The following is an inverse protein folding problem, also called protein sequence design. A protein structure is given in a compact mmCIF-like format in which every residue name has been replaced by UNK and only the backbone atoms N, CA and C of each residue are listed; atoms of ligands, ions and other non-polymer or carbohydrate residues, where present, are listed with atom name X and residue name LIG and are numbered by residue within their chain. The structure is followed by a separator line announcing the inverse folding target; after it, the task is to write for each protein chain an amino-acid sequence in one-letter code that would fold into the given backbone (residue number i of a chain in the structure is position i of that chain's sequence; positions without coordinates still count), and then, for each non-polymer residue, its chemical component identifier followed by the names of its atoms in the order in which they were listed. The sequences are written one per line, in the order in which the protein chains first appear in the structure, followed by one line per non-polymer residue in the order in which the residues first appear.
data_IF_658439354681
#
_entry.id   IF_658439354681
#
_cell.length_a   1.000
_cell.length_b   1.000
_cell.length_c   1.000
_cell.angle_alpha   90.00
_cell.angle_beta   90.00
_cell.angle_gamma   90.00
#
_symmetry.space_group_name_H-M   'P 1'
#
loop_
_entity.id
_entity.type
_entity.pdbx_description
1 polymer ?
#
# COMPACT_ATOMS: atom_id res chain seq x y z
N UNK A 1 4.54 -4.45 -2.11
CA UNK A 1 5.59 -3.19 -1.93
C UNK A 1 5.06 -2.47 -2.88
N UNK A 2 4.13 -1.45 -2.29
CA UNK A 2 3.46 -0.55 -3.61
C UNK A 2 4.53 0.72 -2.95
N UNK A 3 6.21 0.66 -4.06
CA UNK A 3 6.42 1.90 -4.18
C UNK A 3 5.27 3.09 -4.58
N UNK A 4 5.14 3.88 -3.76
CA UNK A 4 6.05 4.66 -3.27
C UNK A 4 7.12 6.25 -4.11
N UNK A 5 6.51 6.14 -5.58
CA UNK A 5 6.49 7.02 -6.40
C UNK A 5 5.65 8.57 -6.11
N UNK A 6 5.65 8.87 -4.73
CA UNK A 6 4.70 10.12 -4.39
C UNK A 6 6.25 11.34 -5.20
N UNK A 7 5.90 11.68 -6.07
CA UNK A 7 6.49 13.39 -5.97
C UNK A 7 6.25 14.28 -4.99
N UNK A 8 6.95 13.90 -3.97
CA UNK A 8 7.31 14.98 -2.75
C UNK A 8 8.25 15.85 -3.45
N UNK A 9 7.81 16.88 -4.14
CA UNK A 9 9.03 17.78 -4.51
C UNK A 9 9.22 18.44 -3.73
N UNK A 10 9.00 18.51 -2.08
CA UNK A 10 9.63 18.67 -1.24
C UNK A 10 11.33 18.71 -1.73
N UNK A 11 12.06 19.57 -1.99
CA UNK A 11 13.35 19.52 -1.91
C UNK A 11 13.99 19.98 -0.40
N UNK A 12 13.85 19.09 0.28
CA UNK A 12 13.75 18.57 1.28
C UNK A 12 15.18 17.65 1.80
N UNK A 13 16.43 18.77 2.44
CA UNK A 13 17.03 17.95 3.58
C UNK A 13 16.05 17.29 4.71
N UNK A 14 15.02 16.93 5.07
CA UNK A 14 14.31 16.71 6.39
C UNK A 14 13.41 15.69 5.94
N UNK A 15 13.09 14.97 4.96
CA UNK A 15 12.07 14.60 4.12
C UNK A 15 11.94 13.10 5.58
N UNK A 16 12.77 12.88 5.97
CA UNK A 16 12.37 11.60 7.20
C UNK A 16 11.42 12.23 8.70
N UNK A 17 11.18 13.10 8.78
CA UNK A 17 10.37 13.85 9.71
C UNK A 17 8.68 13.83 9.18
N UNK A 18 8.93 14.04 7.68
CA UNK A 18 7.76 13.98 7.28
C UNK A 18 6.96 12.89 6.91
N UNK A 19 7.99 11.92 6.21
CA UNK A 19 7.27 10.41 6.15
C UNK A 19 6.93 9.70 7.35
N UNK A 20 7.83 10.01 8.22
CA UNK A 20 7.31 9.23 9.90
C UNK A 20 6.29 9.66 10.27
N UNK A 21 5.78 11.14 10.19
CA UNK A 21 4.70 11.50 10.73
C UNK A 21 3.35 11.28 9.98
N UNK A 22 3.63 11.38 8.68
CA UNK A 22 3.01 10.76 7.87
C UNK A 22 2.16 9.15 7.81
N UNK A 23 3.08 8.54 8.14
CA UNK A 23 2.71 7.01 8.83
C UNK A 23 1.98 7.08 10.13
N UNK A 24 2.61 7.53 10.95
CA UNK A 24 1.50 8.15 12.15
C UNK A 24 0.19 8.78 12.21
N UNK A 25 0.01 9.12 11.43
CA UNK A 25 -1.41 9.51 10.85
C UNK A 25 -2.54 8.52 10.32
N UNK A 26 -1.67 8.28 9.00
CA UNK A 26 -2.03 6.65 8.36
C UNK A 26 -3.20 5.65 9.44
N UNK A 27 -2.16 5.43 10.81
CA UNK A 27 -2.05 4.10 11.08
C UNK A 27 -3.30 4.66 11.95
N UNK A 28 -4.19 5.93 12.45
CA UNK A 28 -5.41 6.55 13.23
C UNK A 28 -6.08 5.59 12.53
N UNK A 29 -7.16 5.11 13.66
CA UNK A 29 -8.37 4.31 13.19
C UNK A 29 -9.36 5.24 12.81
N UNK A 30 -9.76 5.71 11.31
CA UNK A 30 -10.55 6.87 11.01
C UNK A 30 -11.54 6.04 10.72
N UNK A 31 -12.56 6.34 11.07
CA UNK A 31 -14.38 5.48 11.34
C UNK A 31 -14.59 5.31 9.46
N UNK A 32 -14.89 6.74 9.36
CA UNK A 32 -15.40 7.34 8.17
C UNK A 32 -14.40 8.19 7.03
N UNK A 33 -14.70 8.03 5.51
CA UNK A 33 -13.85 8.96 5.04
C UNK A 33 -14.07 10.31 5.48
N UNK A 34 -15.30 11.02 5.67
CA UNK A 34 -15.29 12.36 6.27
C UNK A 34 -14.56 12.30 7.01
N UNK A 35 -14.40 11.86 8.55
CA UNK A 35 -13.49 11.89 9.40
C UNK A 35 -12.29 11.86 9.44
N UNK A 36 -11.52 10.86 7.93
CA UNK A 36 -10.63 11.38 7.65
C UNK A 36 -10.33 12.28 6.66
N UNK A 37 -10.89 13.02 5.83
CA UNK A 37 -10.95 14.20 5.21
C UNK A 37 -10.46 15.16 5.99
N UNK A 38 -11.44 15.17 7.18
CA UNK A 38 -11.53 16.55 7.83
C UNK A 38 -10.10 16.10 8.85
N UNK A 39 -9.30 15.28 9.33
CA UNK A 39 -8.98 14.66 10.48
C UNK A 39 -6.84 14.52 9.98
N UNK A 40 -7.03 14.32 8.85
CA UNK A 40 -5.39 13.51 7.96
C UNK A 40 -4.99 14.79 7.92
N UNK A 41 -5.78 16.07 6.86
CA UNK A 41 -4.52 17.01 6.49
C UNK A 41 -4.63 17.96 7.67
N UNK A 42 -5.55 18.07 8.80
CA UNK A 42 -5.41 19.14 9.77
C UNK A 42 -4.42 18.71 10.75
N UNK A 43 -4.23 16.94 11.23
CA UNK A 43 -3.14 16.64 11.98
C UNK A 43 -1.89 16.91 11.35
N UNK A 44 -1.50 16.80 10.10
CA UNK A 44 -0.29 17.38 9.36
C UNK A 44 -0.10 18.87 9.60
N UNK A 45 -1.29 19.36 9.07
CA UNK A 45 -0.64 20.79 9.24
C UNK A 45 -0.05 21.16 10.83
N UNK A 46 -0.69 20.84 11.60
CA UNK A 46 -0.94 21.00 12.81
C UNK A 46 0.73 20.46 13.27
N UNK A 47 1.11 19.26 13.36
CA UNK A 47 2.57 19.03 13.15
C UNK A 47 3.51 20.11 12.61
N UNK A 48 3.32 21.15 11.72
CA UNK A 48 4.05 21.56 10.97
C UNK A 48 4.00 23.29 11.64
N UNK A 49 2.83 23.37 12.23
CA UNK A 49 2.77 24.45 13.34
C UNK A 49 3.17 24.70 14.29
N UNK A 50 3.37 23.40 15.18
CA UNK A 50 3.55 23.16 16.07
C UNK A 50 5.32 23.06 16.01
N UNK A 51 5.27 21.90 15.32
CA UNK A 51 7.04 22.03 15.34
C UNK A 51 8.00 22.90 14.23
N UNK A 52 7.47 23.28 13.63
CA UNK A 52 8.41 23.95 12.37
C UNK A 52 7.40 25.33 12.39
N UNK A 53 7.46 26.36 12.96
CA UNK A 53 6.76 27.55 12.55
C UNK A 53 7.27 28.28 11.42
N UNK A 54 8.31 28.14 11.62
CA UNK A 54 9.44 28.90 10.23
C UNK A 54 8.86 27.98 8.96
N UNK A 55 8.93 26.72 8.84
CA UNK A 55 8.57 25.91 7.66
C UNK A 55 6.87 26.28 7.52
N UNK A 56 5.99 26.40 8.23
CA UNK A 56 4.40 26.69 8.41
C UNK A 56 4.71 28.24 7.82
N UNK A 57 5.26 29.06 8.36
CA UNK A 57 5.38 30.58 7.54
C UNK A 57 5.33 30.53 6.09
N UNK A 58 6.60 29.79 5.39
CA UNK A 58 6.88 29.99 4.15
C UNK A 58 6.82 29.43 3.29
N UNK A 59 6.29 27.99 4.12
CA UNK A 59 5.95 26.66 2.77
C UNK A 59 4.52 26.26 3.39
N UNK A 60 3.63 27.00 3.66
CA UNK A 60 2.20 26.66 4.15
C UNK A 60 1.49 25.84 3.15
N UNK A 61 1.50 26.24 2.06
CA UNK A 61 0.88 25.64 0.67
C UNK A 61 1.41 24.42 0.35
N UNK A 62 2.76 24.12 0.56
CA UNK A 62 3.21 22.75 0.45
C UNK A 62 3.10 21.87 1.43
N UNK A 63 2.84 22.25 2.26
CA UNK A 63 2.08 21.46 3.54
C UNK A 63 0.90 20.93 3.94
N UNK A 64 0.27 21.92 3.07
CA UNK A 64 -1.61 21.71 2.88
C UNK A 64 -1.59 20.71 1.77
N UNK A 65 -0.88 21.23 0.59
CA UNK A 65 -0.39 19.76 -0.36
C UNK A 65 -0.38 18.49 0.30
N UNK A 66 0.76 18.58 0.70
CA UNK A 66 1.47 17.13 1.52
C UNK A 66 0.33 16.25 2.33
N UNK A 67 -0.46 17.15 3.10
CA UNK A 67 -1.57 16.84 3.91
C UNK A 67 -2.54 16.05 3.10
N UNK A 68 -2.95 17.18 1.86
CA UNK A 68 -3.72 16.00 0.83
C UNK A 68 -3.38 14.81 0.00
N UNK A 69 -2.44 15.07 0.02
CA UNK A 69 -1.54 13.64 -0.72
C UNK A 69 -1.76 12.65 0.27
N UNK A 70 -1.44 12.89 1.75
CA UNK A 70 -1.52 11.63 2.86
C UNK A 70 -2.86 11.10 2.93
N UNK A 71 -4.05 12.13 2.84
CA UNK A 71 -5.35 11.84 2.58
C UNK A 71 -6.04 10.88 1.28
N UNK A 72 -5.11 11.03 -0.12
CA UNK A 72 -5.06 10.60 -0.69
C UNK A 72 -4.45 8.68 -0.92
N UNK A 73 -3.36 8.93 -0.28
CA UNK A 73 -2.83 7.59 0.26
C UNK A 73 -3.65 6.82 0.69
N UNK A 74 -4.44 7.25 2.01
CA UNK A 74 -5.36 6.81 3.09
C UNK A 74 -6.72 5.81 1.79
N UNK A 75 -6.91 7.23 1.19
CA UNK A 75 -8.00 6.89 0.36
C UNK A 75 -8.11 5.64 -0.24
N UNK A 76 -6.64 5.50 -1.36
CA UNK A 76 -6.67 4.49 -1.58
C UNK A 76 -6.61 3.09 -1.12
N UNK A 77 -6.09 2.96 0.22
CA UNK A 77 -5.35 1.65 1.12
C UNK A 77 -6.66 1.64 1.89
N UNK A 78 -7.73 1.97 2.49
CA UNK A 78 -8.45 2.01 3.40
C UNK A 78 -9.76 1.56 3.35
N UNK A 79 -10.85 1.02 3.45
CA UNK A 79 -11.99 0.95 3.08
C UNK A 79 -12.76 0.37 4.83
N UNK A 80 -13.44 1.59 5.37
CA UNK A 80 -13.44 1.70 6.55
C UNK A 80 -14.88 0.66 6.53
N UNK A 81 -16.02 0.74 5.81
CA UNK A 81 -17.13 -0.13 5.29
C UNK A 81 -16.69 -1.64 5.47
N UNK A 82 -15.61 -2.14 4.72
CA UNK A 82 -14.97 -3.00 4.55
C UNK A 82 -14.24 -3.37 5.59
N UNK A 83 -13.87 -2.96 6.81
CA UNK A 83 -13.32 -3.09 8.05
C UNK A 83 -12.13 -3.13 8.06
N UNK A 84 -11.37 -3.05 6.42
CA UNK A 84 -9.99 -2.90 5.97
C UNK A 84 -9.09 -2.10 6.96
N UNK A 85 -8.23 -2.02 7.69
CA UNK A 85 -7.61 -0.85 8.50
C UNK A 85 -5.77 -1.51 8.46
N UNK A 86 -5.17 -0.81 8.32
CA UNK A 86 -3.57 -0.71 8.54
C UNK A 86 -3.06 -1.53 9.43
N UNK A 87 -2.57 -3.07 9.73
CA UNK A 87 -2.18 -3.72 10.27
C UNK A 87 -3.34 -5.01 10.97
N UNK A 88 -4.29 -4.42 10.04
CA UNK A 88 -5.58 -5.82 10.26
C UNK A 88 -5.12 -6.97 10.02
N UNK A 89 -4.95 -7.26 9.01
CA UNK A 89 -4.53 -8.61 8.19
C UNK A 89 -3.13 -8.91 8.64
N UNK A 90 -2.37 -10.02 8.85
CA UNK A 90 -0.86 -10.71 8.74
C UNK A 90 -0.97 -10.56 7.45
N UNK A 91 0.43 -10.19 6.86
CA UNK A 91 0.92 -9.89 5.54
C UNK A 91 1.19 -11.67 5.15
N UNK A 92 0.57 -11.69 4.27
CA UNK A 92 0.59 -13.53 3.34
C UNK A 92 1.45 -13.13 2.38
N UNK A 93 2.72 -12.54 2.57
CA UNK A 93 3.88 -12.64 1.34
C UNK A 93 4.94 -13.78 1.38
N UNK A 94 4.72 -14.38 2.86
CA UNK A 94 5.42 -15.85 2.37
C UNK A 94 4.67 -16.67 3.89
N UNK A 95 5.36 -18.36 3.67
CA UNK A 95 5.18 -19.53 4.56
C UNK A 95 5.95 -18.76 5.93
N UNK A 96 6.16 -17.89 6.15
CA UNK A 96 6.94 -17.92 7.34
C UNK A 96 6.12 -17.53 8.48
N UNK A 97 5.30 -16.43 8.38
CA UNK A 97 3.96 -15.66 8.82
C UNK A 97 2.80 -16.68 9.02
N UNK A 98 2.70 -17.18 8.17
CA UNK A 98 1.47 -17.68 8.51
C UNK A 98 1.68 -19.55 7.49
N UNK A 99 0.97 -20.36 7.59
CA UNK A 99 1.52 -21.37 7.37
C UNK A 99 1.51 -22.28 5.75
N UNK A 100 0.79 -20.87 5.45
CA UNK A 100 0.32 -20.94 3.66
C UNK A 100 -1.01 -21.61 2.89
N UNK A 101 -1.45 -21.41 1.80
CA UNK A 101 -2.82 -21.74 1.13
C UNK A 101 -2.60 -22.83 0.58
N UNK A 102 -2.95 -23.94 1.87
CA UNK A 102 -2.57 -25.41 1.36
C UNK A 102 -3.70 -25.50 -0.23
N UNK A 103 -4.74 -24.89 0.21
CA UNK A 103 -5.99 -25.49 -0.46
C UNK A 103 -5.57 -25.59 -2.12
N UNK A 104 -5.17 -25.34 -2.93
CA UNK A 104 -4.76 -25.48 -4.21
C UNK A 104 -2.99 -25.49 -4.52
N UNK A 105 -2.32 -26.07 -3.54
CA UNK A 105 -0.72 -26.69 -3.38
C UNK A 105 -0.55 -27.47 -3.14
N UNK A 106 -1.19 -28.10 -2.50
CA UNK A 106 -0.97 -29.67 -1.25
C UNK A 106 -1.00 -31.43 -2.65
N UNK A 107 -1.09 -30.54 -3.73
CA UNK A 107 -0.91 -31.40 -5.13
C UNK A 107 -2.10 -32.46 -5.08
N UNK A 108 -3.33 -32.10 -4.46
CA UNK A 108 -4.17 -33.23 -4.43
C UNK A 108 -5.46 -33.16 -5.47
N UNK A 109 -5.28 -32.12 -6.12
CA UNK A 109 -5.97 -31.34 -7.31
C UNK A 109 -5.23 -32.07 -8.81
N UNK A 110 -5.27 -33.47 -8.47
CA UNK A 110 -4.89 -34.29 -9.75
C UNK A 110 -6.50 -34.88 -10.79
N UNK A 111 -6.43 -34.67 -11.88
CA UNK A 111 -7.41 -34.92 -12.45
C UNK A 111 -7.24 -36.92 -11.97
N UNK A 112 -8.05 -37.31 -12.08
CA UNK A 112 -8.01 -39.17 -12.11
C UNK A 112 -7.57 -39.82 -13.48
N UNK A 113 -7.31 -38.89 -14.03
CA UNK A 113 -6.34 -39.71 -14.94
C UNK A 113 -4.46 -38.72 -15.35
N UNK A 114 -4.51 -38.22 -14.07
CA UNK A 114 -2.68 -37.59 -13.85
C UNK A 114 -2.16 -35.98 -14.59
N UNK A 115 -3.62 -35.68 -15.30
CA UNK A 115 -2.93 -34.76 -16.14
C UNK A 115 -2.97 -33.71 -15.30
N UNK A 116 -1.47 -33.02 -15.21
CA UNK A 116 -1.99 -31.29 -14.18
C UNK A 116 -1.62 -30.22 -16.09
N UNK A 117 -2.78 -29.70 -15.66
CA UNK A 117 -2.67 -28.38 -16.45
C UNK A 117 -0.99 -27.67 -16.59
N UNK A 118 -0.01 -28.50 -16.94
CA UNK A 118 1.03 -27.82 -17.43
C UNK A 118 0.95 -27.51 -18.97
N UNK A 119 0.45 -25.93 -18.79
CA UNK A 119 0.30 -25.62 -20.07
C UNK A 119 2.07 -25.17 -21.14
N UNK A 120 1.78 -26.40 -21.99
CA UNK A 120 2.92 -25.48 -23.11
C UNK A 120 3.69 -27.35 -23.91
N UNK A 121 2.20 -27.38 -24.91
CA UNK A 121 2.29 -28.37 -25.87
C UNK A 121 3.06 -28.47 -26.43
N UNK A 122 4.20 -28.56 -26.87
CA UNK A 122 5.06 -28.45 -27.75
C UNK A 122 4.90 -29.34 -28.77
N UNK A 123 4.68 -28.57 -29.88
CA UNK A 123 4.57 -28.40 -31.16
C UNK A 123 5.54 -29.54 -32.00
N UNK A 124 5.31 -31.02 -32.24
CA UNK A 124 6.59 -31.43 -32.80
C UNK A 124 6.93 -30.81 -34.13
N UNK A 125 8.02 -30.88 -34.53
CA UNK A 125 9.17 -30.42 -35.50
C UNK A 125 8.24 -31.85 -36.62
N UNK A 126 7.66 -31.49 -37.55
CA UNK A 126 7.67 -31.97 -38.53
C UNK A 126 9.10 -32.26 -39.45
N UNK A 127 9.26 -33.73 -39.51
CA UNK A 127 10.44 -34.20 -40.40
C UNK A 127 10.00 -33.65 -41.83
N UNK A 128 11.61 -33.38 -42.16
CA UNK A 128 11.38 -33.31 -43.51
C UNK A 128 11.10 -34.22 -44.86
N UNK A 129 10.64 -34.25 -45.78
CA UNK A 129 11.17 -35.44 -46.88
C UNK A 129 12.36 -35.73 -46.86
N UNK A 130 12.36 -37.01 -47.95
CA UNK A 130 13.60 -37.78 -48.56
C UNK A 130 13.05 -38.89 -48.92
#
# INVERSE_FOLDING_TARGET
MIALEIEFNFRCHNCGHATKKALEILKVNYKTRDEAAASIPAAFAKYYQDGYPAIWSKRQDEVKTGGAEVLAIWNRNIFPEMNVTWGRYPMNIGHTDFPGCFRCHDGSHAAKNGLHHTGLRRLPLSAGHG
#
